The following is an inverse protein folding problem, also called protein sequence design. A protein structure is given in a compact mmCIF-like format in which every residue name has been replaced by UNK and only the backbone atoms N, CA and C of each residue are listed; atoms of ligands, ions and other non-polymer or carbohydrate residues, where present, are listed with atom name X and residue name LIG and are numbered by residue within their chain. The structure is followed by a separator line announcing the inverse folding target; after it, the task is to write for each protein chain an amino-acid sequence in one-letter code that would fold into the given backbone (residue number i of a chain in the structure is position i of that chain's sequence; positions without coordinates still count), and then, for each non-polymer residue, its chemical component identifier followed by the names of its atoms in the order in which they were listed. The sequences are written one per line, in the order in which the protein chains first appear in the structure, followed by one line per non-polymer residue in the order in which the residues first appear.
data_IF_678598018085
#
_entry.id   IF_678598018085
#
_cell.length_a   1.000
_cell.length_b   1.000
_cell.length_c   1.000
_cell.angle_alpha   90.00
_cell.angle_beta   90.00
_cell.angle_gamma   90.00
#
_symmetry.space_group_name_H-M   'P 1'
#
loop_
_entity.id
_entity.type
_entity.pdbx_description
1 polymer ?
#
# COMPACT_ATOMS: atom_id res chain seq x y z
N UNK A 1 -3.11 -21.95 -9.17
CA UNK A 1 -1.85 -21.02 -8.60
C UNK A 1 -2.38 -19.71 -8.60
N UNK A 2 -2.58 -19.29 -7.53
CA UNK A 2 -3.39 -17.66 -7.76
C UNK A 2 -1.27 -16.83 -8.04
N UNK A 3 -1.68 -16.23 -8.94
CA UNK A 3 -0.62 -15.66 -9.59
C UNK A 3 0.05 -14.95 -8.47
N UNK A 4 0.63 -14.53 -7.96
CA UNK A 4 2.00 -13.21 -6.64
C UNK A 4 1.57 -12.60 -7.44
N UNK A 5 1.00 -11.63 -8.03
CA UNK A 5 0.70 -10.91 -8.44
C UNK A 5 -1.09 -10.08 -8.11
N UNK A 6 -1.90 -11.41 -8.09
CA UNK A 6 -3.22 -11.43 -7.61
C UNK A 6 -3.14 -11.26 -6.13
N UNK A 7 -2.15 -11.81 -5.56
CA UNK A 7 -1.89 -11.86 -4.07
C UNK A 7 -1.39 -10.23 -3.19
N UNK A 8 -0.16 -9.99 -4.38
CA UNK A 8 0.05 -8.42 -4.12
C UNK A 8 -0.73 -7.56 -4.18
N UNK A 9 -2.02 -7.68 -4.93
CA UNK A 9 -2.99 -6.86 -5.79
C UNK A 9 -4.10 -6.80 -4.36
N UNK A 10 -4.65 -8.12 -4.11
CA UNK A 10 -5.54 -7.94 -2.84
C UNK A 10 -4.95 -7.73 -1.63
N UNK A 11 -3.32 -7.33 -1.36
CA UNK A 11 -3.04 -7.44 -0.05
C UNK A 11 -2.93 -5.48 -0.32
N UNK A 12 -2.85 -5.11 -1.31
CA UNK A 12 -2.55 -3.77 -1.45
C UNK A 12 -3.92 -3.15 -1.21
N UNK A 13 -5.03 -3.65 -1.93
CA UNK A 13 -6.54 -3.33 -1.82
C UNK A 13 -7.46 -2.86 -0.74
N UNK A 14 -6.57 -4.26 0.13
CA UNK A 14 -6.86 -4.72 1.60
C UNK A 14 -6.28 -3.89 2.80
N UNK A 15 -4.99 -2.86 2.15
CA UNK A 15 -4.21 -2.20 2.59
C UNK A 15 -4.74 -0.96 2.60
N UNK A 16 -5.30 -0.66 1.58
CA UNK A 16 -5.45 0.93 1.12
C UNK A 16 -7.08 1.17 1.81
N UNK A 17 -7.71 0.04 1.55
CA UNK A 17 -9.34 0.37 2.24
C UNK A 17 -9.11 0.52 4.11
N UNK A 18 -7.99 -0.06 4.54
CA UNK A 18 -7.52 -0.38 6.50
C UNK A 18 -7.20 1.28 6.63
N UNK A 19 -6.33 1.96 5.75
CA UNK A 19 -5.67 3.27 5.95
C UNK A 19 -6.89 4.35 5.60
N UNK A 20 -7.59 4.05 4.84
CA UNK A 20 -8.99 5.06 4.04
C UNK A 20 -9.79 4.93 5.66
N UNK A 21 -10.10 3.77 6.34
CA UNK A 21 -11.36 3.58 7.59
C UNK A 21 -10.68 4.21 8.50
N UNK A 22 -8.48 4.28 8.67
CA UNK A 22 -8.07 4.52 9.70
C UNK A 22 -8.11 6.52 9.82
N UNK A 23 -8.21 6.50 8.41
CA UNK A 23 -7.99 8.50 8.33
C UNK A 23 -9.20 8.95 8.19
N UNK A 24 -10.50 8.22 7.90
CA UNK A 24 -11.92 8.61 8.07
C UNK A 24 -11.94 8.75 9.87
N UNK A 25 -11.77 7.91 10.94
CA UNK A 25 -12.02 8.11 11.86
C UNK A 25 -11.00 8.53 13.18
N UNK A 26 -9.99 8.57 12.38
CA UNK A 26 -9.07 10.05 12.68
C UNK A 26 -9.45 11.70 12.80
N UNK A 27 -9.90 11.50 11.74
CA UNK A 27 -10.78 12.78 11.24
C UNK A 27 -12.04 13.38 11.96
N UNK A 28 -12.88 12.16 12.10
CA UNK A 28 -14.07 12.09 12.81
C UNK A 28 -13.87 12.50 14.81
N UNK A 29 -12.63 11.81 14.88
CA UNK A 29 -12.48 12.43 16.33
C UNK A 29 -11.35 13.18 16.64
N UNK A 30 -11.33 14.01 15.74
CA UNK A 30 -10.25 15.04 15.87
C UNK A 30 -8.71 15.18 16.35
N UNK A 31 -8.79 13.84 16.60
CA UNK A 31 -6.97 13.41 16.60
C UNK A 31 -6.26 13.54 16.00
N UNK A 32 -5.43 14.36 16.56
CA UNK A 32 -4.18 15.13 15.43
C UNK A 32 -3.28 14.02 15.22
N UNK A 33 -2.90 12.92 16.32
CA UNK A 33 -2.24 11.89 16.40
C UNK A 33 -2.82 10.86 14.90
N UNK A 34 -4.13 10.54 15.24
CA UNK A 34 -4.29 9.72 14.43
C UNK A 34 -4.08 10.01 12.67
N UNK A 35 -4.32 11.32 12.79
CA UNK A 35 -4.21 11.77 11.28
C UNK A 35 -2.67 11.32 10.97
N UNK A 36 -1.38 12.28 11.65
CA UNK A 36 0.11 12.10 11.40
C UNK A 36 0.32 10.76 11.03
N UNK A 37 -0.43 9.82 12.04
CA UNK A 37 -0.20 8.19 11.95
C UNK A 37 -0.81 7.88 10.36
N UNK A 38 -2.04 8.26 9.97
CA UNK A 38 -2.49 7.36 9.04
C UNK A 38 -1.53 8.71 7.57
N UNK A 39 -1.50 9.66 7.71
CA UNK A 39 -0.74 9.81 7.02
C UNK A 39 1.08 9.58 6.31
N UNK A 40 1.39 9.17 7.66
CA UNK A 40 2.32 8.21 7.51
C UNK A 40 2.53 7.15 6.99
N UNK A 41 1.22 5.87 7.51
CA UNK A 41 1.32 5.20 7.05
C UNK A 41 1.02 5.12 5.50
N UNK A 42 0.24 5.86 4.67
CA UNK A 42 -0.31 6.41 3.65
C UNK A 42 1.31 6.16 2.81
N UNK A 43 2.22 7.14 3.61
CA UNK A 43 3.37 7.41 2.84
C UNK A 43 4.18 6.11 2.80
N UNK A 44 4.01 5.27 3.52
CA UNK A 44 4.95 4.33 4.03
C UNK A 44 3.82 3.10 2.21
N UNK A 45 2.66 2.93 2.22
CA UNK A 45 2.34 2.09 1.88
C UNK A 45 2.53 2.59 0.32
N UNK A 46 2.50 4.30 -0.44
CA UNK A 46 2.64 4.78 -1.37
C UNK A 46 3.89 3.54 -1.68
N UNK A 47 5.00 4.03 -1.01
CA UNK A 47 6.71 3.72 -1.01
C UNK A 47 7.04 1.90 -0.96
N UNK A 48 5.58 1.78 -0.21
CA UNK A 48 5.95 -0.43 -0.81
C UNK A 48 5.55 -0.82 -1.83
N UNK A 49 4.92 -0.03 -2.55
CA UNK A 49 3.72 -0.01 -4.00
C UNK A 49 5.21 0.06 -5.20
N UNK A 50 5.61 1.50 -4.41
CA UNK A 50 6.53 1.32 -5.63
C UNK A 50 7.91 0.47 -5.55
N UNK A 51 8.22 0.56 -4.50
CA UNK A 51 9.24 -0.91 -4.36
C UNK A 51 8.94 -2.09 -5.35
N UNK A 52 7.73 -2.61 -4.89
CA UNK A 52 7.00 -3.25 -5.36
C UNK A 52 6.73 -3.46 -6.94
N UNK A 53 6.52 -2.50 -7.68
CA UNK A 53 6.42 -2.02 -8.76
C UNK A 53 8.23 -1.76 -9.47
N UNK A 54 8.90 -2.03 -8.91
CA UNK A 54 10.12 -1.31 -9.03
C UNK A 54 10.41 -2.98 -9.57
N UNK A 55 10.22 -3.64 -8.38
CA UNK A 55 10.89 -4.93 -8.05
C UNK A 55 10.80 -6.02 -9.43
N UNK A 56 9.21 -5.84 -10.12
CA UNK A 56 8.41 -6.44 -11.24
C UNK A 56 8.57 -6.06 -12.14
N UNK A 57 9.05 -4.81 -12.08
CA UNK A 57 9.98 -4.23 -13.32
C UNK A 57 11.25 -5.36 -13.89
N UNK A 58 12.28 -5.12 -12.87
CA UNK A 58 13.76 -6.06 -12.67
C UNK A 58 13.36 -7.38 -13.34
N UNK A 59 12.56 -7.82 -12.33
CA UNK A 59 12.16 -9.35 -12.88
C UNK A 59 11.42 -9.45 -13.99
N UNK A 60 10.75 -8.32 -14.98
CA UNK A 60 10.53 -8.76 -16.32
C UNK A 60 11.85 -8.75 -17.01
N UNK A 61 12.78 -7.49 -16.65
CA UNK A 61 13.90 -7.04 -17.53
C UNK A 61 14.73 -8.57 -17.53
N UNK A 62 15.03 -9.51 -16.48
CA UNK A 62 15.49 -10.65 -16.05
C UNK A 62 15.21 -11.60 -16.94
N UNK A 63 13.89 -11.74 -17.22
CA UNK A 63 12.69 -12.48 -17.80
C UNK A 63 12.76 -12.55 -19.57
N UNK A 64 13.34 -11.53 -19.79
CA UNK A 64 13.37 -11.25 -21.34
C UNK A 64 14.81 -11.11 -21.73
N UNK A 65 16.20 -11.41 -21.07
CA UNK A 65 17.02 -11.41 -20.99
C UNK A 65 17.81 -12.69 -21.46
#
# INVERSE_FOLDING_TARGET
MLSKQTINRLIIIGFMVLVGFCLAKAIYHQSVMGIILALTSLGAGIYFLYMVAKANEEMKREEIR
#
